data_IF_214773619595
#
_entry.id   IF_214773619595
#
_cell.length_a   1.000
_cell.length_b   1.000
_cell.length_c   1.000
_cell.angle_alpha   90.00
_cell.angle_beta   90.00
_cell.angle_gamma   90.00
#
_symmetry.space_group_name_H-M   'P 1'
#
loop_
_entity.id
_entity.type
_entity.pdbx_description
1 polymer ?
#
# COMPACT_ATOMS: atom_id res chain seq x y z
N UNK A 1 -0.85 10.99 11.47
CA UNK A 1 -0.71 9.53 12.31
C UNK A 1 -0.65 7.92 11.80
N UNK A 2 0.17 7.40 11.67
CA UNK A 2 0.09 6.46 10.83
C UNK A 2 -0.31 4.63 11.65
N UNK A 3 -1.52 4.56 11.70
CA UNK A 3 -1.87 3.42 12.14
C UNK A 3 -1.56 2.26 11.38
N UNK A 4 -1.05 1.12 11.92
CA UNK A 4 -0.94 -0.38 11.94
C UNK A 4 -2.03 -1.21 11.73
N UNK A 5 -2.47 -2.01 10.73
CA UNK A 5 -3.66 -2.70 11.77
C UNK A 5 -2.63 -4.49 10.56
N UNK A 6 -3.28 -5.60 11.42
CA UNK A 6 -2.05 -6.68 10.82
C UNK A 6 -3.21 -7.63 10.96
N UNK A 7 -3.43 -8.29 9.87
CA UNK A 7 -4.39 -9.28 9.34
C UNK A 7 -3.78 -10.68 8.70
N UNK A 8 -4.39 -11.30 9.74
CA UNK A 8 -3.94 -12.69 9.37
C UNK A 8 -5.34 -13.85 7.98
N UNK A 9 -4.81 -14.24 7.07
CA UNK A 9 -5.56 -14.71 6.26
C UNK A 9 -5.71 -16.42 5.76
N UNK A 10 -5.07 -16.59 6.87
CA UNK A 10 -4.59 -18.15 6.89
C UNK A 10 -5.18 -18.89 7.31
N UNK A 11 -6.31 -19.05 7.31
CA UNK A 11 -7.48 -19.99 7.53
C UNK A 11 -8.04 -20.76 6.33
N UNK A 12 -7.31 -21.94 6.24
CA UNK A 12 -7.74 -22.73 4.50
C UNK A 12 -7.15 -22.13 3.23
N UNK A 13 -6.04 -22.11 3.36
CA UNK A 13 -5.19 -21.18 2.40
C UNK A 13 -4.42 -22.45 2.09
N UNK A 14 -4.21 -22.82 0.77
CA UNK A 14 -3.27 -23.62 0.31
C UNK A 14 -1.78 -23.29 0.88
N UNK A 15 -1.11 -24.68 0.80
CA UNK A 15 0.07 -24.62 1.85
C UNK A 15 0.88 -24.40 0.61
N UNK A 16 1.69 -23.00 0.87
CA UNK A 16 2.82 -22.30 0.29
C UNK A 16 3.73 -22.93 -0.13
N UNK A 17 4.28 -22.66 -0.95
CA UNK A 17 5.88 -23.61 -1.25
C UNK A 17 6.75 -23.05 -0.30
N UNK A 18 6.82 -21.88 0.41
CA UNK A 18 7.68 -22.00 1.10
C UNK A 18 6.84 -21.13 2.78
N UNK A 19 7.37 -21.49 3.56
CA UNK A 19 6.39 -20.34 4.87
C UNK A 19 6.65 -19.33 4.85
N UNK A 20 5.32 -18.71 5.10
CA UNK A 20 5.19 -16.95 5.21
C UNK A 20 5.58 -16.40 6.07
N UNK A 21 6.38 -15.35 5.63
CA UNK A 21 7.63 -14.23 6.83
C UNK A 21 6.25 -14.15 7.96
N UNK A 22 7.22 -14.21 9.78
CA UNK A 22 6.64 -13.94 10.33
C UNK A 22 5.73 -12.27 10.56
N UNK A 23 4.77 -11.95 11.21
CA UNK A 23 4.25 -11.02 11.04
C UNK A 23 5.41 -10.05 12.12
N UNK A 24 5.67 -10.28 12.43
CA UNK A 24 6.81 -9.52 13.57
C UNK A 24 8.21 -9.10 12.74
N UNK A 25 8.28 -10.04 11.43
CA UNK A 25 9.45 -10.07 10.57
C UNK A 25 8.73 -8.69 9.96
N UNK A 26 7.79 -9.26 9.23
CA UNK A 26 6.98 -7.83 8.45
C UNK A 26 7.04 -6.75 9.12
N UNK A 27 6.39 -6.59 10.11
CA UNK A 27 6.55 -5.05 11.04
C UNK A 27 8.13 -4.63 10.93
N UNK A 28 8.71 -5.36 10.86
CA UNK A 28 10.10 -4.75 11.43
C UNK A 28 10.76 -4.25 9.96
N UNK A 29 10.22 -5.33 9.41
CA UNK A 29 10.99 -4.42 7.37
C UNK A 29 10.16 -3.94 6.99
N UNK A 30 9.27 -3.82 7.41
CA UNK A 30 8.03 -2.26 6.92
C UNK A 30 8.27 -1.17 7.80
N UNK A 31 8.90 -1.16 9.51
CA UNK A 31 9.59 0.17 9.66
C UNK A 31 10.92 0.36 9.42
N UNK A 32 11.28 -0.61 9.01
CA UNK A 32 12.99 -0.21 8.04
C UNK A 32 12.70 0.48 7.07
N UNK A 33 11.42 0.16 5.94
CA UNK A 33 10.87 0.61 4.69
C UNK A 33 11.32 2.37 4.81
N UNK A 34 9.82 2.68 5.85
CA UNK A 34 9.35 3.37 6.29
C UNK A 34 11.31 4.38 6.21
N UNK A 35 11.50 3.92 7.53
CA UNK A 35 12.95 5.17 8.15
C UNK A 35 13.49 4.96 6.40
N UNK A 36 14.10 4.24 5.61
CA UNK A 36 15.09 4.35 4.39
C UNK A 36 14.46 5.29 3.48
N UNK A 37 12.94 5.53 3.64
CA UNK A 37 12.17 6.16 2.86
C UNK A 37 11.21 7.31 3.73
N UNK A 38 12.20 8.23 4.86
CA UNK A 38 11.47 8.90 5.34
C UNK A 38 11.03 10.26 4.98
N UNK A 39 11.73 10.61 3.68
CA UNK A 39 11.70 11.77 3.19
C UNK A 39 10.21 11.88 2.02
N UNK A 40 9.90 10.88 1.92
CA UNK A 40 8.52 10.40 1.36
C UNK A 40 7.35 10.72 1.60
N UNK A 41 6.07 11.09 1.37
CA UNK A 41 4.94 11.15 2.09
C UNK A 41 4.47 9.86 2.54
N UNK A 42 4.19 10.12 3.85
CA UNK A 42 4.28 8.72 4.56
C UNK A 42 2.52 8.43 4.68
N UNK A 43 2.50 6.99 4.60
CA UNK A 43 1.24 6.73 4.23
C UNK A 43 -0.08 6.76 5.86
N UNK A 44 -1.43 6.92 5.56
CA UNK A 44 -2.35 6.97 7.23
C UNK A 44 -2.14 6.14 7.72
N UNK A 45 -2.49 4.57 6.81
CA UNK A 45 -2.39 3.34 7.67
C UNK A 45 -1.92 2.42 6.54
N UNK A 46 -1.45 1.26 7.81
CA UNK A 46 -0.28 0.31 7.31
C UNK A 46 -1.12 -0.91 7.42
N UNK A 47 -1.36 -1.98 6.39
CA UNK A 47 -1.95 -3.20 6.88
C UNK A 47 -0.49 -4.40 6.83
N UNK A 48 -0.33 -4.94 7.33
CA UNK A 48 -0.02 -6.20 7.64
C UNK A 48 -0.28 -6.86 7.64
N UNK A 49 -0.48 -7.89 6.09
CA UNK A 49 -0.82 -9.20 6.17
C UNK A 49 0.29 -10.76 6.11
N UNK A 50 0.01 -11.63 6.83
CA UNK A 50 0.99 -12.87 7.20
C UNK A 50 1.41 -13.64 5.35
N UNK A 51 0.45 -13.06 4.41
CA UNK A 51 0.71 -13.15 3.30
C UNK A 51 2.61 -12.81 2.95
N UNK A 52 3.06 -11.86 3.34
CA UNK A 52 4.34 -11.16 2.88
C UNK A 52 3.78 -10.11 2.17
N UNK A 53 2.94 -9.51 2.50
CA UNK A 53 1.89 -8.07 1.85
C UNK A 53 1.72 -7.31 2.82
N UNK A 54 2.24 -6.07 2.25
CA UNK A 54 2.03 -5.08 2.88
C UNK A 54 1.55 -4.20 2.19
N UNK A 55 0.16 -3.31 2.97
CA UNK A 55 -0.60 -2.04 2.09
C UNK A 55 -0.44 -0.76 2.60
N UNK A 56 -0.02 -0.11 2.23
CA UNK A 56 0.06 1.65 2.26
C UNK A 56 -0.86 2.38 1.60
N UNK A 57 -2.05 2.69 2.67
CA UNK A 57 -3.09 3.59 1.95
C UNK A 57 -2.85 4.85 2.36
N UNK A 58 -2.94 5.96 1.59
CA UNK A 58 -2.43 7.67 1.62
C UNK A 58 -4.22 7.42 1.77
N UNK A 59 -4.59 9.13 2.39
CA UNK A 59 -5.47 9.89 1.96
C UNK A 59 -6.07 9.84 0.91
N UNK A 60 -7.86 9.81 0.99
CA UNK A 60 -8.35 10.37 -0.10
C UNK A 60 -8.38 11.66 -0.59
N UNK A 61 -7.33 11.84 -1.48
CA UNK A 61 -7.15 13.65 -1.78
C UNK A 61 -6.26 13.43 -3.08
N UNK A 62 -6.69 14.67 -3.58
CA UNK A 62 -5.80 14.88 -4.97
C UNK A 62 -3.91 14.44 -4.41
N UNK A 63 -3.41 14.96 -3.43
CA UNK A 63 -1.99 15.22 -3.10
C UNK A 63 -1.54 13.55 -3.08
N UNK A 64 -2.24 13.02 -3.02
CA UNK A 64 -1.88 11.34 -2.83
C UNK A 64 -1.90 10.85 -3.91
N UNK A 65 -2.10 10.96 -5.11
CA UNK A 65 -1.66 10.66 -6.59
C UNK A 65 0.30 11.02 -6.57
N UNK A 66 0.48 12.49 -6.36
CA UNK A 66 1.91 12.22 -6.19
C UNK A 66 2.69 11.86 -5.20
N UNK A 67 2.16 11.66 -3.98
CA UNK A 67 2.80 10.91 -3.29
C UNK A 67 3.39 9.45 -3.55
N UNK A 68 2.03 8.60 -4.26
CA UNK A 68 2.30 7.49 -4.29
C UNK A 68 2.96 7.17 -5.92
N UNK A 69 2.99 7.83 -6.79
CA UNK A 69 4.13 8.57 -7.91
C UNK A 69 5.44 8.81 -7.45
N UNK A 70 5.30 9.05 -6.05
CA UNK A 70 7.11 9.27 -5.53
C UNK A 70 7.58 7.99 -5.46
N UNK A 71 6.57 7.35 -4.60
CA UNK A 71 6.47 5.97 -3.84
C UNK A 71 7.13 5.03 -4.75
N UNK A 72 6.16 4.99 -6.06
CA UNK A 72 6.59 4.33 -6.90
C UNK A 72 8.14 4.41 -8.21
N UNK A 73 8.17 5.80 -7.93
CA UNK A 73 9.59 6.41 -8.85
C UNK A 73 10.95 5.77 -7.82
N UNK A 74 10.59 5.92 -6.59
CA UNK A 74 11.67 5.36 -5.37
C UNK A 74 12.21 4.07 -5.56
N UNK A 75 11.18 3.13 -6.45
CA UNK A 75 11.37 2.07 -5.83
C UNK A 75 11.18 1.18 -7.58
N UNK A 76 10.97 1.76 -8.28
CA UNK A 76 11.39 1.67 -9.61
C UNK A 76 9.89 0.59 -10.67
N UNK A 77 8.83 1.74 -9.80
CA UNK A 77 7.90 0.96 -10.39
C UNK A 77 6.53 2.07 -10.92
N UNK A 78 5.52 1.67 -11.23
CA UNK A 78 4.75 2.54 -11.88
C UNK A 78 3.78 2.78 -11.29
N UNK A 79 2.80 4.20 -10.85
CA UNK A 79 1.80 4.42 -10.40
C UNK A 79 0.62 4.19 -11.62
N UNK A 80 -0.61 3.08 -11.48
CA UNK A 80 -1.49 3.19 -12.17
C UNK A 80 -2.69 3.94 -11.75
N UNK A 81 -3.96 4.42 -12.33
CA UNK A 81 -5.06 4.63 -12.09
C UNK A 81 -6.12 3.83 -12.62
N UNK A 82 -7.54 4.08 -11.79
CA UNK A 82 -8.25 3.39 -12.40
C UNK A 82 -10.31 3.99 -12.04
N UNK A 83 -10.72 4.01 -12.90
CA UNK A 83 -11.87 4.76 -12.62
C UNK A 83 -13.01 3.31 -11.67
N UNK A 84 -13.40 4.02 -10.39
CA UNK A 84 -14.34 2.58 -9.93
C UNK A 84 -15.83 3.39 -9.40
N UNK A 85 -16.90 2.84 -8.82
CA UNK A 85 -17.92 3.07 -8.63
C UNK A 85 -18.18 2.29 -7.16
N UNK A 86 -19.08 3.16 -6.34
CA UNK A 86 -18.95 2.76 -4.99
C UNK A 86 -20.47 2.82 -4.62
N UNK A 87 -20.96 2.67 -3.37
CA UNK A 87 -22.19 3.53 -2.64
C UNK A 87 -21.42 4.84 -1.86
N UNK A 88 -20.32 5.35 -2.20
CA UNK A 88 -19.89 6.64 -2.29
C UNK A 88 -20.09 7.13 -3.79
N UNK A 89 -19.83 6.93 -4.46
CA UNK A 89 -19.95 7.56 -6.02
C UNK A 89 -18.50 7.07 -6.46
N UNK A 90 -18.43 7.82 -7.57
CA UNK A 90 -17.16 7.40 -8.62
C UNK A 90 -16.18 7.60 -7.58
N UNK A 91 -15.32 7.70 -8.01
CA UNK A 91 -13.54 7.67 -7.83
C UNK A 91 -12.66 6.99 -8.70
N UNK A 92 -11.60 7.65 -8.70
CA UNK A 92 -10.45 6.97 -9.05
C UNK A 92 -9.30 6.66 -8.29
N UNK A 93 -8.83 5.28 -8.41
CA UNK A 93 -8.44 4.07 -7.61
C UNK A 93 -6.43 4.39 -7.89
N UNK A 94 -5.49 5.01 -7.13
CA UNK A 94 -4.18 5.13 -7.64
C UNK A 94 -3.83 4.11 -6.57
N UNK A 95 -2.84 3.66 -7.47
CA UNK A 95 -1.52 2.63 -6.68
C UNK A 95 -0.24 2.28 -7.55
N UNK A 96 0.45 1.58 -6.71
CA UNK A 96 1.48 1.09 -7.49
C UNK A 96 1.86 0.18 -6.27
N UNK A 97 2.51 -1.28 -6.79
CA UNK A 97 3.64 -2.13 -6.41
C UNK A 97 4.87 -2.12 -6.79
N UNK A 98 5.35 -2.65 -5.52
CA UNK A 98 6.71 -3.00 -5.74
C UNK A 98 7.20 -4.07 -4.72
N UNK A 99 8.29 -4.38 -4.61
CA UNK A 99 9.00 -5.88 -3.41
C UNK A 99 9.78 -5.18 -2.71
N UNK A 100 10.13 -4.87 -1.72
CA UNK A 100 11.11 -4.12 -0.40
C UNK A 100 11.83 -6.01 0.26
N UNK A 101 12.51 -6.20 -0.40
CA UNK A 101 13.38 -7.39 0.31
C UNK A 101 12.45 -8.73 0.59
N UNK A 102 11.94 -9.03 -0.51
CA UNK A 102 10.64 -10.17 -0.28
C UNK A 102 9.47 -9.71 0.17
N UNK A 103 9.16 -8.20 0.71
CA UNK A 103 7.72 -7.89 0.81
C UNK A 103 7.14 -7.19 0.17
N UNK A 104 6.09 -7.42 -0.52
CA UNK A 104 4.92 -6.59 -1.64
C UNK A 104 4.43 -5.44 -0.93
N UNK A 105 4.77 -4.89 -1.40
CA UNK A 105 4.50 -3.54 -1.05
C UNK A 105 3.44 -2.90 -2.03
N UNK A 106 2.27 -2.93 -1.53
CA UNK A 106 0.93 -1.81 -2.50
C UNK A 106 1.08 -0.52 -1.74
N UNK A 107 1.18 0.65 -2.43
CA UNK A 107 0.74 1.81 -1.82
C UNK A 107 -0.55 2.46 -2.56
N UNK A 108 -1.55 2.69 -2.22
CA UNK A 108 -3.06 3.16 -3.06
C UNK A 108 -3.79 3.68 -2.21
N UNK A 109 -4.68 5.07 -2.92
CA UNK A 109 -5.54 5.94 -2.70
C UNK A 109 -6.78 5.20 -3.90
N UNK A 110 -8.05 6.13 -2.84
CA UNK A 110 -9.35 6.44 -3.48
C UNK A 110 -9.27 7.77 -3.46
N UNK A 111 -9.65 8.24 -4.37
CA UNK A 111 -9.90 9.62 -4.88
C UNK A 111 -11.05 10.13 -5.53
N UNK A 112 -11.87 10.65 -4.65
CA UNK A 112 -13.29 11.50 -5.42
C UNK A 112 -12.92 12.05 -6.31
N UNK A 113 -13.75 11.03 -7.67
CA UNK A 113 -13.48 11.24 -9.20
C UNK A 113 -13.33 13.06 -9.13
N UNK A 114 -14.57 13.92 -8.33
CA UNK A 114 -14.36 15.00 -8.87
C UNK A 114 -13.30 15.63 -8.29
N UNK A 115 -12.05 15.37 -7.45
CA UNK A 115 -10.90 16.00 -7.38
C UNK A 115 -10.14 15.67 -8.13
N UNK A 116 -9.66 14.13 -9.11
CA UNK A 116 -8.88 13.65 -9.63
C UNK A 116 -8.94 14.06 -11.07
N UNK A 117 -10.25 14.42 -11.77
CA UNK A 117 -10.47 15.13 -12.86
C UNK A 117 -10.67 16.68 -13.04
N UNK A 118 -9.78 17.16 -12.29
CA UNK A 118 -9.57 18.59 -12.39
C UNK A 118 -8.00 18.91 -12.33
#
# INVERSE_FOLDING_TARGET
MTSIYIFDPSDGAALPELPPLPIGVLAVGTADLLQQAADLPQPHFITISSTQSVDFQFAPELASMRAITRWALRFGSVMTSEPHWDENGPQTWCRTRFDYFGIAVTAYAHIPAEQAST
#
